data_IF_538291634317
#
_entry.id   IF_538291634317
#
_cell.length_a   1.000
_cell.length_b   1.000
_cell.length_c   1.000
_cell.angle_alpha   90.00
_cell.angle_beta   90.00
_cell.angle_gamma   90.00
#
_symmetry.space_group_name_H-M   'P 1'
#
loop_
_entity.id
_entity.type
_entity.pdbx_description
1 polymer ?
#
# COMPACT_ATOMS: atom_id res chain seq x y z
N UNK A 1 -7.36 31.56 -2.15
CA UNK A 1 -7.60 30.39 -1.62
C UNK A 1 -8.61 30.76 -0.32
N UNK A 2 -10.05 30.27 -0.46
CA UNK A 2 -10.81 30.76 0.11
C UNK A 2 -10.44 29.17 1.52
N UNK A 3 -10.29 30.12 2.96
CA UNK A 3 -10.30 28.95 3.90
C UNK A 3 -10.92 28.22 4.44
N UNK A 4 -10.56 26.96 4.67
CA UNK A 4 -11.14 25.70 5.08
C UNK A 4 -11.48 25.25 3.88
N UNK A 5 -11.09 25.30 2.72
CA UNK A 5 -11.48 24.35 1.63
C UNK A 5 -10.42 23.56 1.31
N UNK A 6 -9.08 24.02 2.44
CA UNK A 6 -7.77 23.63 1.23
C UNK A 6 -6.92 22.47 2.36
N UNK A 7 -6.59 21.52 2.28
CA UNK A 7 -6.05 20.29 2.67
C UNK A 7 -4.95 19.46 1.85
N UNK A 8 -3.86 19.04 2.87
CA UNK A 8 -2.71 18.36 2.04
C UNK A 8 -3.52 16.71 1.30
N UNK A 9 -3.06 16.62 0.17
CA UNK A 9 -3.55 15.36 -0.53
C UNK A 9 -2.28 14.19 -0.12
N UNK A 10 -3.20 12.96 -0.09
CA UNK A 10 -2.96 11.68 0.44
C UNK A 10 -1.67 11.05 -0.06
N UNK A 11 -0.93 11.32 -1.47
CA UNK A 11 -0.62 10.99 -2.47
C UNK A 11 0.81 11.61 -1.50
N UNK A 12 1.20 12.68 -2.00
CA UNK A 12 2.31 13.61 -1.85
C UNK A 12 2.33 14.45 -0.85
N UNK A 13 1.45 14.57 -0.03
CA UNK A 13 1.16 16.42 1.07
C UNK A 13 1.04 17.35 0.49
N UNK A 14 1.16 17.54 -0.78
CA UNK A 14 0.98 18.84 -1.64
C UNK A 14 -0.60 19.26 -0.92
N UNK A 15 -0.40 20.67 -1.01
CA UNK A 15 -1.53 21.22 -1.05
C UNK A 15 -2.49 21.62 -2.13
N UNK A 16 -3.84 21.40 -1.72
CA UNK A 16 -4.87 21.06 -2.94
C UNK A 16 -6.35 21.65 -2.29
N UNK A 17 -7.21 21.75 -3.09
CA UNK A 17 -8.80 22.32 -2.47
C UNK A 17 -9.04 20.63 -2.17
N UNK A 18 -9.76 20.51 -1.10
CA UNK A 18 -10.33 19.52 -1.07
C UNK A 18 -11.47 18.30 -2.15
N UNK A 19 -11.28 17.32 -2.45
CA UNK A 19 -11.90 16.41 -3.53
C UNK A 19 -13.22 16.38 -3.64
N UNK A 20 -13.94 16.42 -2.51
CA UNK A 20 -15.09 16.14 -1.87
C UNK A 20 -15.82 17.95 -2.45
N UNK A 21 -15.15 18.97 -2.52
CA UNK A 21 -15.50 20.55 -3.24
C UNK A 21 -16.45 20.39 -4.12
N UNK A 22 -17.42 20.56 -4.44
CA UNK A 22 -18.40 20.57 -6.01
C UNK A 22 -17.69 21.30 -7.32
N UNK A 23 -16.76 21.99 -6.73
CA UNK A 23 -16.06 22.74 -7.98
C UNK A 23 -14.79 22.10 -8.43
N UNK A 24 -14.87 21.61 -10.04
CA UNK A 24 -13.49 21.61 -10.81
C UNK A 24 -12.96 21.98 -11.59
N UNK A 25 -11.69 22.75 -11.82
CA UNK A 25 -11.51 23.39 -12.64
C UNK A 25 -11.23 22.56 -14.13
N UNK A 26 -11.89 22.87 -15.01
CA UNK A 26 -11.50 21.68 -16.49
C UNK A 26 -9.81 21.48 -16.59
N UNK A 27 -10.10 20.16 -17.08
CA UNK A 27 -8.42 19.90 -17.26
C UNK A 27 -7.82 19.55 -15.70
N UNK A 28 -8.46 19.52 -15.02
CA UNK A 28 -7.19 19.26 -13.90
C UNK A 28 -8.12 18.06 -13.08
N UNK A 29 -7.51 17.07 -12.36
CA UNK A 29 -7.93 15.76 -11.35
C UNK A 29 -7.62 16.61 -9.98
N UNK A 30 -8.53 16.71 -9.23
CA UNK A 30 -8.71 16.63 -7.79
C UNK A 30 -8.23 15.18 -7.30
N UNK A 31 -6.90 15.04 -6.55
CA UNK A 31 -6.88 14.22 -5.74
C UNK A 31 -7.72 14.00 -4.16
N UNK A 32 -7.73 12.82 -3.45
CA UNK A 32 -8.08 12.53 -2.07
C UNK A 32 -7.36 13.68 -1.07
N UNK A 33 -7.74 14.15 -0.32
CA UNK A 33 -6.91 14.89 0.66
C UNK A 33 -7.02 14.30 2.09
N UNK A 34 -6.42 15.15 3.37
CA UNK A 34 -6.68 14.15 4.46
C UNK A 34 -7.92 14.73 5.05
N UNK A 35 -8.56 15.61 4.49
CA UNK A 35 -10.36 16.26 4.68
C UNK A 35 -11.20 15.22 4.46
N UNK A 36 -10.95 14.65 3.14
CA UNK A 36 -11.50 13.76 2.22
C UNK A 36 -11.62 12.50 3.17
N UNK A 37 -10.45 12.35 3.53
CA UNK A 37 -10.45 11.00 4.38
C UNK A 37 -10.94 10.96 5.75
N UNK A 38 -10.81 12.14 6.40
CA UNK A 38 -11.49 12.38 7.90
C UNK A 38 -13.02 12.02 7.40
N UNK A 39 -13.82 12.76 6.64
CA UNK A 39 -15.13 12.85 6.35
C UNK A 39 -15.09 11.46 5.79
N UNK A 40 -14.84 10.40 5.26
CA UNK A 40 -15.51 9.49 5.09
C UNK A 40 -14.82 8.59 6.11
N UNK A 41 -13.82 8.60 6.73
CA UNK A 41 -13.67 7.58 8.47
C UNK A 41 -15.13 7.99 9.00
N UNK A 42 -16.04 9.02 9.41
CA UNK A 42 -16.61 9.85 10.08
C UNK A 42 -17.80 8.89 9.84
N UNK A 43 -18.10 8.56 8.38
CA UNK A 43 -19.07 7.73 8.23
C UNK A 43 -18.97 5.99 7.92
N UNK A 44 -18.06 6.01 8.79
CA UNK A 44 -17.68 4.07 9.12
C UNK A 44 -16.61 3.81 7.92
N UNK A 45 -16.03 4.62 7.10
CA UNK A 45 -15.05 3.82 6.07
C UNK A 45 -13.72 3.61 6.61
N UNK A 46 -13.27 2.55 5.88
CA UNK A 46 -11.48 2.40 6.89
C UNK A 46 -11.05 2.39 5.11
N UNK A 47 -10.13 3.80 5.43
CA UNK A 47 -9.19 3.85 4.07
C UNK A 47 -7.83 3.29 4.40
N UNK A 48 -7.53 2.39 3.72
CA UNK A 48 -6.20 1.70 3.83
C UNK A 48 -5.95 2.52 2.83
N UNK A 49 -4.50 3.45 2.86
CA UNK A 49 -3.98 4.12 1.92
C UNK A 49 -2.23 3.24 1.40
N UNK A 50 -2.24 1.77 1.78
CA UNK A 50 -1.27 1.22 1.55
C UNK A 50 -1.07 0.90 0.53
N UNK A 51 0.12 1.15 -0.34
CA UNK A 51 0.47 0.11 -1.64
C UNK A 51 0.47 -1.24 -1.95
N UNK A 52 -1.05 -1.25 -2.51
CA UNK A 52 -1.01 -2.74 -3.27
C UNK A 52 0.36 -3.16 -3.69
N UNK A 53 0.89 -4.11 -3.45
CA UNK A 53 2.32 -4.60 -4.07
C UNK A 53 1.24 -5.12 -5.72
N UNK A 54 3.11 -4.71 -6.36
CA UNK A 54 2.95 -5.40 -7.77
C UNK A 54 2.74 -6.73 -7.64
N UNK A 55 2.80 -7.34 -8.90
CA UNK A 55 2.51 -8.39 -8.98
C UNK A 55 3.84 -9.38 -9.28
N UNK A 56 4.86 -8.60 -9.46
CA UNK A 56 6.18 -8.72 -8.98
C UNK A 56 6.37 -9.62 -7.97
N UNK A 57 5.82 -8.38 -6.99
CA UNK A 57 6.40 -8.24 -5.49
C UNK A 57 5.83 -10.07 -4.93
N UNK A 58 4.66 -10.36 -5.68
CA UNK A 58 4.21 -11.64 -5.33
C UNK A 58 4.55 -12.76 -6.01
N UNK A 59 4.78 -12.56 -6.98
CA UNK A 59 5.62 -13.64 -7.80
C UNK A 59 7.15 -14.00 -6.95
N UNK A 60 8.11 -12.71 -6.56
CA UNK A 60 9.08 -12.90 -5.82
C UNK A 60 9.00 -13.62 -4.68
N UNK A 61 7.91 -13.02 -3.93
CA UNK A 61 7.69 -13.83 -2.54
C UNK A 61 7.47 -15.27 -2.47
N UNK A 62 6.53 -15.43 -3.28
CA UNK A 62 5.99 -16.87 -3.89
C UNK A 62 7.21 -17.97 -4.08
N UNK A 63 8.04 -17.14 -5.17
CA UNK A 63 9.51 -17.97 -5.23
C UNK A 63 10.31 -17.90 -4.29
N UNK A 64 10.78 -17.33 -3.16
CA UNK A 64 11.47 -17.51 -2.17
C UNK A 64 10.35 -18.50 -0.87
N UNK A 65 9.58 -18.33 -1.05
CA UNK A 65 8.85 -19.33 -0.43
C UNK A 65 8.72 -20.68 -0.72
N UNK A 66 8.60 -21.04 -1.94
CA UNK A 66 8.70 -22.46 -2.67
C UNK A 66 10.31 -23.27 -2.83
N UNK A 67 11.30 -22.10 -2.91
CA UNK A 67 12.51 -22.30 -2.40
C UNK A 67 13.47 -22.75 -0.86
N UNK A 68 12.66 -22.26 -0.01
CA UNK A 68 12.63 -22.10 1.30
C UNK A 68 11.98 -23.55 1.91
N UNK A 69 11.25 -23.63 1.32
CA UNK A 69 10.38 -24.78 1.61
C UNK A 69 11.42 -26.33 0.76
N UNK A 70 11.76 -26.35 -0.32
CA UNK A 70 11.83 -27.04 -1.25
C UNK A 70 13.36 -27.31 -0.12
N UNK A 71 14.21 -26.66 0.08
CA UNK A 71 15.48 -26.63 1.22
C UNK A 71 15.39 -27.51 2.15
N UNK A 72 13.99 -26.65 2.65
CA UNK A 72 13.89 -27.52 4.27
C UNK A 72 13.19 -29.00 4.40
N UNK A 73 12.40 -29.50 3.09
CA UNK A 73 11.85 -30.25 2.76
C UNK A 73 13.23 -31.31 2.45
N UNK A 74 14.62 -30.79 1.34
CA UNK A 74 15.81 -31.62 1.48
C UNK A 74 16.41 -32.22 2.87
N UNK A 75 16.71 -31.18 3.62
CA UNK A 75 17.08 -31.72 5.08
C UNK A 75 16.31 -32.49 5.78
N UNK A 76 15.08 -32.34 5.45
CA UNK A 76 14.29 -33.28 6.37
C UNK A 76 14.30 -34.51 6.08
N UNK A 77 14.46 -34.97 4.30
CA UNK A 77 14.73 -36.68 3.96
C UNK A 77 16.07 -36.84 3.92
N UNK A 78 16.93 -35.76 3.87
CA UNK A 78 18.14 -36.70 3.99
C UNK A 78 18.91 -35.88 5.08
N UNK A 79 18.92 -36.15 6.16
CA UNK A 79 19.12 -35.68 8.01
C UNK A 79 20.82 -35.31 8.02
N UNK A 80 21.64 -36.57 7.22
CA UNK A 80 23.06 -36.29 7.50
C UNK A 80 23.77 -35.22 6.80
N UNK A 81 23.04 -34.79 5.49
CA UNK A 81 23.69 -33.72 5.28
C UNK A 81 23.73 -31.96 5.89
N UNK A 82 22.54 -32.20 7.08
CA UNK A 82 22.29 -30.85 7.42
C UNK A 82 23.29 -30.77 8.90
N UNK A 83 23.91 -32.02 9.31
CA UNK A 83 24.50 -32.26 10.51
C UNK A 83 26.35 -30.97 10.53
N UNK A 84 26.77 -30.62 9.02
CA UNK A 84 28.01 -30.12 8.94
C UNK A 84 28.01 -28.71 9.01
N UNK A 85 26.98 -28.31 9.50
CA UNK A 85 27.81 -26.54 9.85
C UNK A 85 27.16 -26.53 11.17
N UNK A 86 27.89 -26.59 12.02
CA UNK A 86 28.51 -26.31 13.15
C UNK A 86 30.17 -25.97 13.05
#
# INVERSE_FOLDING_TARGET
>A
MASGTTSVRLSDEASQETAMDPDVTAGTRKYLTNLDAMGLADIGWQLNITAVPEPGTWALMSGIALLGFGAVRRCRLNPPVCKSSQ
#
